data_IF_464509171669
#
_entry.id   IF_464509171669
#
_cell.length_a   1.000
_cell.length_b   1.000
_cell.length_c   1.000
_cell.angle_alpha   90.00
_cell.angle_beta   90.00
_cell.angle_gamma   90.00
#
_symmetry.space_group_name_H-M   'P 1'
#
loop_
_entity.id
_entity.type
_entity.pdbx_description
1 polymer ?
#
# COMPACT_ATOMS: atom_id res chain seq x y z
N UNK A 1 -7.16 -17.83 11.14
CA UNK A 1 -5.93 -17.46 11.97
C UNK A 1 -6.03 -16.22 12.34
N UNK A 2 -5.22 -15.69 13.21
CA UNK A 2 -4.90 -13.67 13.52
C UNK A 2 -3.56 -13.65 12.76
N UNK A 3 -3.51 -12.20 11.53
CA UNK A 3 -2.67 -11.86 11.00
C UNK A 3 -1.70 -11.23 12.22
N UNK A 4 -0.63 -11.51 11.91
CA UNK A 4 0.79 -11.17 12.53
C UNK A 4 0.98 -9.85 11.80
N UNK A 5 1.29 -8.64 13.03
CA UNK A 5 1.50 -7.45 12.54
C UNK A 5 3.18 -7.18 13.10
N UNK A 6 4.51 -6.13 11.95
CA UNK A 6 5.80 -7.01 12.18
C UNK A 6 5.82 -5.20 11.86
N UNK A 7 6.69 -4.69 12.98
CA UNK A 7 7.16 -3.05 12.36
C UNK A 7 8.74 -3.22 11.39
N UNK A 8 9.12 -2.74 10.72
CA UNK A 8 9.72 -2.80 10.14
C UNK A 8 11.00 -1.78 9.50
N UNK A 9 10.45 -0.27 10.27
CA UNK A 9 11.10 0.65 10.64
C UNK A 9 11.51 1.47 9.09
N UNK A 10 12.53 1.57 9.32
CA UNK A 10 13.11 2.21 7.62
C UNK A 10 13.45 1.53 6.62
N UNK A 11 12.81 0.44 5.32
CA UNK A 11 13.60 0.08 4.87
C UNK A 11 13.80 0.41 3.15
N UNK A 12 14.70 -0.44 2.67
CA UNK A 12 14.52 -0.13 1.41
C UNK A 12 13.35 -0.78 0.21
N UNK A 13 12.75 0.61 -0.53
CA UNK A 13 11.65 -0.25 -1.06
C UNK A 13 11.93 -1.37 -2.40
N UNK A 14 13.06 -2.03 -2.70
CA UNK A 14 13.33 -3.04 -3.63
C UNK A 14 13.75 -4.26 -2.61
N UNK A 15 14.06 -3.86 -1.48
CA UNK A 15 14.45 -5.36 -0.22
C UNK A 15 12.79 -5.39 0.52
N UNK A 16 12.10 -4.71 0.50
CA UNK A 16 10.55 -4.81 0.99
C UNK A 16 9.93 -5.54 0.04
N UNK A 17 10.11 -5.50 -1.22
CA UNK A 17 8.89 -5.79 -2.13
C UNK A 17 9.45 -7.36 -2.23
N UNK A 18 11.29 -7.61 -2.78
CA UNK A 18 11.50 -9.03 -2.50
C UNK A 18 11.12 -9.56 -1.85
N UNK A 19 11.20 -9.44 -0.49
CA UNK A 19 10.46 -10.11 0.93
C UNK A 19 9.24 -10.22 1.03
N UNK A 20 8.16 -9.33 0.22
CA UNK A 20 7.03 -9.57 0.25
C UNK A 20 6.61 -10.76 -0.96
N UNK A 21 7.31 -10.36 -1.95
CA UNK A 21 7.48 -11.89 -3.13
C UNK A 21 7.43 -13.39 -2.68
N UNK A 22 9.03 -13.51 -1.76
CA UNK A 22 9.62 -14.36 -1.12
C UNK A 22 8.22 -14.80 -0.52
N UNK A 23 7.77 -14.70 0.60
CA UNK A 23 6.96 -14.67 1.42
C UNK A 23 5.42 -15.01 0.67
N UNK A 24 5.18 -14.32 -0.36
CA UNK A 24 3.91 -14.56 -0.83
C UNK A 24 3.68 -16.10 -1.45
N UNK A 25 5.12 -16.11 -2.20
CA UNK A 25 5.91 -17.45 -3.47
C UNK A 25 5.46 -18.90 -2.12
N UNK A 26 6.19 -18.25 -1.07
CA UNK A 26 6.31 -20.08 0.10
C UNK A 26 4.69 -20.02 0.63
N UNK A 27 4.36 -19.46 0.78
CA UNK A 27 3.05 -19.68 1.80
C UNK A 27 2.43 -20.76 1.47
N UNK A 28 1.91 -21.34 2.65
CA UNK A 28 0.36 -22.46 2.47
C UNK A 28 -0.82 -21.87 3.23
N UNK A 29 -1.55 -23.24 2.94
CA UNK A 29 -2.78 -22.68 3.54
C UNK A 29 -2.82 -22.52 5.23
N UNK A 30 -1.21 -23.20 5.73
CA UNK A 30 -1.18 -22.57 6.86
C UNK A 30 -0.75 -21.39 7.70
N UNK A 31 0.21 -21.24 6.21
CA UNK A 31 0.71 -19.45 6.46
C UNK A 31 -0.31 -18.36 7.20
N UNK A 32 -0.07 -17.92 8.02
CA UNK A 32 -0.59 -16.42 8.79
C UNK A 32 -0.57 -15.74 8.09
N UNK A 33 -1.45 -14.56 8.07
CA UNK A 33 -1.62 -13.35 7.09
C UNK A 33 -0.58 -12.26 7.73
N UNK A 34 0.24 -11.48 7.38
CA UNK A 34 1.15 -10.50 7.92
C UNK A 34 0.34 -8.76 7.51
N UNK A 35 1.09 -8.28 8.42
CA UNK A 35 0.34 -6.67 7.80
C UNK A 35 2.08 -5.76 8.54
N UNK A 36 2.43 -5.69 7.16
CA UNK A 36 4.26 -5.16 7.71
C UNK A 36 3.68 -3.46 7.64
N UNK A 37 4.40 -2.82 9.13
CA UNK A 37 4.29 -1.41 9.03
C UNK A 37 5.94 -0.85 8.97
N UNK A 38 6.22 0.30 8.10
CA UNK A 38 7.28 0.53 7.56
C UNK A 38 7.26 1.56 6.94
N UNK A 39 8.34 2.55 6.77
CA UNK A 39 8.55 4.09 5.84
C UNK A 39 9.62 3.40 4.58
N UNK A 40 9.96 3.96 3.83
CA UNK A 40 10.92 4.12 2.56
C UNK A 40 11.67 5.08 2.89
N UNK A 41 13.13 5.05 2.84
CA UNK A 41 13.60 6.18 2.07
C UNK A 41 13.13 6.78 0.84
N UNK A 42 13.31 7.88 -0.41
CA UNK A 42 12.78 8.58 -1.42
C UNK A 42 12.85 7.53 -2.36
N UNK A 43 11.51 7.32 -3.00
CA UNK A 43 11.41 6.74 -4.05
C UNK A 43 10.14 6.68 -4.99
N UNK A 44 10.64 7.17 -6.18
CA UNK A 44 8.76 6.78 -6.98
C UNK A 44 8.53 5.23 -7.46
N UNK A 45 7.67 5.09 -6.98
CA UNK A 45 6.88 3.57 -7.25
C UNK A 45 6.00 4.06 -8.70
N UNK A 46 6.20 2.54 -9.60
CA UNK A 46 5.79 3.08 -10.88
C UNK A 46 4.77 2.06 -10.83
N UNK A 47 3.64 1.34 -11.53
CA UNK A 47 2.54 0.68 -11.18
C UNK A 47 2.49 0.29 -12.78
N UNK A 48 2.09 -0.57 -12.75
CA UNK A 48 0.93 -1.51 -13.76
C UNK A 48 0.81 -0.64 -15.12
N UNK A 49 -0.28 0.61 -14.50
CA UNK A 49 -0.91 1.84 -15.17
C UNK A 49 0.34 2.58 -15.45
N UNK A 50 1.28 2.82 -15.22
CA UNK A 50 2.66 3.78 -15.38
C UNK A 50 3.21 4.11 -16.45
N UNK A 51 3.29 5.25 -16.99
CA UNK A 51 4.43 5.43 -18.00
C UNK A 51 5.08 6.68 -17.63
N UNK A 52 6.31 6.68 -18.27
CA UNK A 52 7.35 7.50 -18.24
C UNK A 52 7.18 9.18 -17.99
N UNK A 53 6.06 9.50 -18.91
CA UNK A 53 5.02 10.37 -18.89
C UNK A 53 4.31 10.83 -17.53
N UNK A 54 4.07 10.16 -16.65
CA UNK A 54 3.36 10.49 -15.71
C UNK A 54 4.47 10.66 -14.64
N UNK A 55 5.77 10.49 -14.31
CA UNK A 55 6.93 11.44 -13.26
C UNK A 55 6.84 12.81 -14.18
N UNK A 56 6.73 13.60 -13.42
CA UNK A 56 6.88 15.19 -13.85
C UNK A 56 8.52 15.65 -13.54
N UNK A 57 9.07 14.83 -12.66
CA UNK A 57 10.41 15.74 -12.53
C UNK A 57 11.09 15.14 -11.34
N UNK A 58 11.45 13.52 -11.84
CA UNK A 58 12.00 12.80 -9.85
C UNK A 58 13.46 13.30 -9.75
N UNK A 59 14.41 14.14 -10.23
CA UNK A 59 15.40 14.65 -10.32
C UNK A 59 15.81 13.51 -9.55
N UNK A 60 17.28 13.59 -8.46
CA UNK A 60 17.73 11.94 -7.97
C UNK A 60 17.31 11.10 -7.63
N UNK A 61 15.45 11.02 -7.58
CA UNK A 61 14.61 9.85 -6.46
C UNK A 61 15.07 8.86 -7.62
N UNK A 62 15.28 7.76 -6.56
CA UNK A 62 15.23 6.27 -7.65
C UNK A 62 13.60 6.07 -7.82
N UNK A 63 13.60 5.64 -9.36
CA UNK A 63 12.31 5.03 -10.14
C UNK A 63 12.61 3.83 -10.09
N UNK A 64 11.60 2.94 -9.15
CA UNK A 64 11.42 1.10 -9.26
C UNK A 64 10.09 1.34 -10.33
N UNK A 65 10.02 0.47 -11.17
CA UNK A 65 8.91 -0.45 -12.12
C UNK A 65 8.53 -1.53 -10.84
N UNK A 66 7.25 -1.46 -10.63
CA UNK A 66 6.77 -2.33 -9.75
C UNK A 66 5.61 -3.03 -10.88
N UNK A 67 4.53 -4.52 -9.94
CA UNK A 67 3.77 -4.82 -10.51
C UNK A 67 2.22 -5.09 -9.43
N UNK A 68 2.46 -3.53 -8.96
CA UNK A 68 0.75 -3.14 -8.01
C UNK A 68 0.16 -2.23 -9.48
N UNK A 69 -1.08 -2.17 -8.85
CA UNK A 69 -2.13 -1.70 -9.67
C UNK A 69 -1.63 0.09 -9.26
N UNK A 70 -2.43 0.82 -10.60
CA UNK A 70 -2.22 2.48 -10.31
C UNK A 70 -1.17 2.78 -11.20
N UNK A 71 -1.41 4.14 -11.45
CA UNK A 71 0.39 5.05 -12.45
C UNK A 71 1.62 5.24 -11.07
N UNK A 72 1.98 6.18 -10.79
CA UNK A 72 3.05 6.88 -10.05
C UNK A 72 2.43 7.20 -8.71
N UNK A 73 3.66 6.68 -8.03
CA UNK A 73 3.29 6.82 -6.59
C UNK A 73 4.64 7.30 -5.86
N UNK A 74 4.79 8.71 -5.24
CA UNK A 74 5.83 8.35 -4.23
C UNK A 74 5.88 7.91 -3.20
N UNK A 75 6.82 7.57 -2.42
CA UNK A 75 6.91 6.88 -0.93
C UNK A 75 8.69 7.71 -0.32
N UNK A 76 8.71 7.89 0.99
CA UNK A 76 9.42 8.42 1.77
C UNK A 76 9.64 8.94 2.93
N UNK A 77 10.55 9.45 3.85
CA UNK A 77 10.46 9.30 5.60
C UNK A 77 9.17 10.40 5.99
N UNK A 78 8.41 9.73 6.50
CA UNK A 78 7.51 10.36 7.38
C UNK A 78 5.77 9.81 6.65
N UNK A 79 5.91 9.22 5.69
CA UNK A 79 5.07 8.13 5.11
C UNK A 79 5.19 6.84 5.85
N UNK A 80 3.91 6.98 6.56
CA UNK A 80 3.35 5.10 7.11
C UNK A 80 3.28 4.31 5.71
N UNK A 81 3.84 3.37 5.46
CA UNK A 81 3.14 2.50 4.39
C UNK A 81 2.75 1.24 5.51
N UNK A 82 1.70 1.04 4.87
CA UNK A 82 1.29 -0.98 5.30
C UNK A 82 1.49 -1.70 3.83
N UNK A 83 1.83 -2.93 4.18
CA UNK A 83 1.67 -3.77 3.13
C UNK A 83 0.99 -4.78 4.15
N UNK A 84 -0.72 -5.25 3.57
CA UNK A 84 -1.18 -6.35 3.86
C UNK A 84 -1.18 -7.39 3.30
N UNK A 85 -0.30 -8.74 3.83
CA UNK A 85 0.15 -9.35 2.90
C UNK A 85 -1.08 -10.61 3.49
N UNK A 86 -2.52 -10.41 2.56
CA UNK A 86 -3.63 -11.38 2.91
C UNK A 86 -4.00 -12.66 1.65
N UNK A 87 -4.27 -14.03 2.65
CA UNK A 87 -4.68 -14.73 1.48
C UNK A 87 -6.08 -14.69 1.29
N UNK A 88 -6.83 -13.63 0.50
CA UNK A 88 -7.94 -13.49 -0.16
C UNK A 88 -9.02 -14.55 -0.35
N UNK A 89 -8.60 -15.70 -0.82
CA UNK A 89 -9.43 -17.06 -1.37
C UNK A 89 -9.44 -17.97 0.28
N UNK A 90 -8.73 -17.27 0.98
CA UNK A 90 -8.99 -18.34 2.54
C UNK A 90 -9.70 -17.09 3.05
N UNK A 91 -9.80 -15.54 2.75
CA UNK A 91 -10.99 -15.06 3.88
C UNK A 91 -12.06 -14.85 3.45
N UNK A 92 -11.97 -15.86 1.45
CA UNK A 92 -13.63 -15.48 1.33
C UNK A 92 -14.18 -13.90 0.58
N UNK A 93 -12.65 -13.26 0.76
CA UNK A 93 -12.96 -11.85 0.29
C UNK A 93 -12.46 -11.69 -1.42
N UNK A 94 -13.60 -10.57 -2.41
CA UNK A 94 -12.82 -10.44 -3.19
C UNK A 94 -11.96 -8.74 -3.16
N UNK A 95 -10.95 -8.54 -4.41
CA UNK A 95 -10.35 -7.56 -4.25
C UNK A 95 -10.99 -6.28 -4.12
N UNK A 96 -12.52 -5.80 -4.27
CA UNK A 96 -13.03 -4.91 -3.94
C UNK A 96 -13.45 -4.29 -2.61
N UNK A 97 -13.89 -5.50 -2.36
CA UNK A 97 -13.87 -5.43 -0.29
C UNK A 97 -12.85 -5.78 0.64
N UNK A 98 -11.84 -5.67 -0.16
CA UNK A 98 -10.72 -5.91 0.36
C UNK A 98 -9.82 -4.28 0.49
N UNK A 99 -10.15 -3.83 -0.76
CA UNK A 99 -9.63 -1.90 -1.11
C UNK A 99 -10.86 -1.34 -0.07
N UNK A 100 -12.09 -1.69 -0.02
CA UNK A 100 -12.98 -0.97 1.07
C UNK A 100 -12.62 -1.12 2.18
N UNK A 101 -12.18 -2.22 2.74
CA UNK A 101 -11.67 -2.25 3.89
C UNK A 101 -10.36 -1.76 4.18
N UNK A 102 -9.81 -1.88 3.38
CA UNK A 102 -7.94 -0.85 3.43
C UNK A 102 -8.27 0.53 4.09
N UNK A 103 -9.04 0.80 3.39
CA UNK A 103 -9.80 2.58 3.01
C UNK A 103 -10.88 2.66 4.24
N UNK A 104 -11.17 2.09 4.52
CA UNK A 104 -12.22 2.00 6.21
C UNK A 104 -11.24 2.04 7.17
N UNK A 105 -10.12 1.15 7.43
CA UNK A 105 -9.29 1.19 8.55
C UNK A 105 -8.62 2.60 8.58
N UNK A 106 -8.26 3.41 7.36
CA UNK A 106 -7.61 4.69 7.22
C UNK A 106 -9.00 5.89 7.50
N UNK A 107 -10.15 5.31 7.44
CA UNK A 107 -11.08 6.46 7.75
C UNK A 107 -11.50 6.03 8.81
N UNK A 108 -11.25 5.32 9.94
CA UNK A 108 -11.56 4.88 11.17
C UNK A 108 -10.69 5.47 12.03
N UNK A 109 -9.39 5.65 11.14
CA UNK A 109 -8.34 5.99 12.01
C UNK A 109 -8.28 7.45 12.21
N UNK A 110 -8.47 8.08 10.86
CA UNK A 110 -8.68 9.71 10.56
C UNK A 110 -9.55 10.24 12.06
N UNK A 111 -10.91 9.16 12.59
CA UNK A 111 -12.00 9.53 13.19
C UNK A 111 -11.48 9.61 14.39
N UNK A 112 -10.57 8.39 14.50
CA UNK A 112 -10.05 8.65 16.51
C UNK A 112 -9.01 10.14 16.91
N UNK A 113 -8.97 10.97 15.87
CA UNK A 113 -8.17 12.30 15.97
C UNK A 113 -9.57 13.42 15.31
N UNK A 114 -10.67 12.82 15.50
CA UNK A 114 -11.98 13.70 14.74
C UNK A 114 -11.92 14.34 13.36
N UNK A 115 -11.19 13.66 12.26
CA UNK A 115 -10.30 14.06 10.96
C UNK A 115 -11.41 13.60 10.15
N UNK A 116 -12.38 14.80 9.22
CA UNK A 116 -13.52 13.86 8.15
C UNK A 116 -12.63 13.32 7.60
N UNK A 117 -12.50 12.08 6.99
CA UNK A 117 -11.96 11.82 6.10
C UNK A 117 -13.21 10.82 5.74
N UNK A 118 -12.62 10.63 3.90
CA UNK A 118 -13.67 10.15 2.58
C UNK A 118 -13.45 9.35 1.80
N UNK A 119 -14.02 8.32 0.94
CA UNK A 119 -13.71 7.60 -0.20
C UNK A 119 -13.74 8.32 -1.58
N UNK A 120 -13.45 8.70 -2.65
CA UNK A 120 -14.16 9.39 -3.57
C UNK A 120 -14.37 8.00 -5.25
N UNK A 121 -15.44 8.33 -5.59
CA UNK A 121 -15.97 7.01 -6.16
C UNK A 121 -15.34 7.57 -7.74
N UNK A 122 -14.64 5.91 -8.02
CA UNK A 122 -13.87 6.33 -9.13
C UNK A 122 -12.23 6.66 -8.89
N UNK A 123 -12.34 6.52 -7.45
CA UNK A 123 -10.58 6.92 -7.78
C UNK A 123 -10.15 6.51 -6.11
N UNK A 124 -9.65 5.38 -6.19
CA UNK A 124 -8.91 4.56 -5.07
C UNK A 124 -8.20 5.70 -4.03
N UNK A 125 -8.05 5.59 -2.82
CA UNK A 125 -7.67 6.06 -1.69
C UNK A 125 -8.38 6.80 -0.74
N UNK A 126 -7.96 7.21 0.21
CA UNK A 126 -8.80 8.13 1.17
C UNK A 126 -8.53 9.66 1.22
N UNK A 127 -9.17 10.62 1.17
CA UNK A 127 -9.33 12.00 1.07
C UNK A 127 -9.69 12.74 2.34
N UNK A 128 -9.48 13.72 2.32
CA UNK A 128 -9.94 15.10 3.35
C UNK A 128 -9.46 16.65 2.46
N UNK A 129 -11.32 17.01 2.55
CA UNK A 129 -11.19 18.29 1.77
C UNK A 129 -10.66 18.38 0.39
N UNK A 130 -10.89 17.45 -0.05
CA UNK A 130 -10.59 16.70 -1.92
C UNK A 130 -9.08 16.29 -1.76
N UNK A 131 -8.27 16.89 -0.83
CA UNK A 131 -6.81 16.11 -1.33
C UNK A 131 -6.52 14.57 -0.79
N UNK A 132 -5.70 14.26 -1.35
CA UNK A 132 -5.52 12.76 -0.96
C UNK A 132 -4.93 12.82 0.53
N UNK A 133 -4.89 11.98 1.16
CA UNK A 133 -4.15 11.45 2.11
C UNK A 133 -4.02 10.02 2.68
N UNK A 134 -4.15 9.16 1.67
CA UNK A 134 -3.75 7.45 1.82
C UNK A 134 -3.67 7.06 0.15
N UNK A 135 -2.93 6.70 -0.15
CA UNK A 135 -3.20 6.04 -1.58
C UNK A 135 -3.22 4.07 -0.97
N UNK A 136 -3.89 3.55 -1.52
CA UNK A 136 -4.26 2.39 -2.23
C UNK A 136 -4.02 1.58 -3.44
N UNK A 137 -2.89 0.58 -3.41
CA UNK A 137 -2.37 -0.15 -4.55
C UNK A 137 -2.73 -1.67 -3.99
N UNK A 138 -2.92 -2.38 -4.94
CA UNK A 138 -3.11 -3.65 -4.87
C UNK A 138 -1.75 -4.38 -5.93
N UNK A 139 -1.36 -5.78 -5.69
CA UNK A 139 -1.39 -6.75 -6.75
C UNK A 139 -1.88 -8.04 -6.48
#
# INVERSE_FOLDING_TARGET
MQPRVRDLGLTEYTAAWETMRRFTDRRTEATADEIWLLEHPPVFSLGLGGKEKHLLDPGAIPVVRCDRGGQVTYHGPGQLVVYVLADLQRMGWGVKRFVNALEQAVIDLCETWRILARRRSGAPGVYIDGAKVAAVGLR
#
